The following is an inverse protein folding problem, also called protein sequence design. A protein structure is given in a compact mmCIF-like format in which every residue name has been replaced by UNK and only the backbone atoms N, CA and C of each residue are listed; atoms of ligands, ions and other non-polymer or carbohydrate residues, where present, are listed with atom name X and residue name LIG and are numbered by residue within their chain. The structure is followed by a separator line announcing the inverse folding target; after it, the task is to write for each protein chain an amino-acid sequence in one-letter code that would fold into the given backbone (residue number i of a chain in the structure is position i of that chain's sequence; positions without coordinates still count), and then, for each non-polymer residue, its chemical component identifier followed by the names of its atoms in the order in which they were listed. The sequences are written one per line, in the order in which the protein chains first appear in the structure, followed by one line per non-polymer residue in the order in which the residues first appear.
data_IF_953868388171
#
_entry.id   IF_953868388171
#
_cell.length_a   1.000
_cell.length_b   1.000
_cell.length_c   1.000
_cell.angle_alpha   90.00
_cell.angle_beta   90.00
_cell.angle_gamma   90.00
#
_symmetry.space_group_name_H-M   'P 1'
#
loop_
_entity.id
_entity.type
_entity.pdbx_description
1 polymer ?
#
# COMPACT_ATOMS: atom_id res chain seq x y z
N UNK A 1 -2.72 19.59 -16.59
CA UNK A 1 -1.93 18.22 -16.82
C UNK A 1 -1.03 17.33 -15.74
N UNK A 2 -0.50 17.69 -14.72
CA UNK A 2 -0.41 17.41 -13.47
C UNK A 2 -1.25 16.71 -12.93
N UNK A 3 -2.68 16.48 -12.55
CA UNK A 3 -3.88 15.99 -12.40
C UNK A 3 -4.21 14.31 -13.01
N UNK A 4 -3.50 14.36 -13.74
CA UNK A 4 -3.93 13.05 -14.89
C UNK A 4 -2.40 12.08 -14.56
N UNK A 5 -1.46 12.93 -14.70
CA UNK A 5 -0.28 12.53 -14.33
C UNK A 5 0.08 11.46 -12.68
N UNK A 6 -0.53 12.35 -11.71
CA UNK A 6 -0.81 11.72 -10.33
C UNK A 6 -1.68 10.97 -10.23
N UNK A 7 -2.85 10.71 -10.92
CA UNK A 7 -3.69 9.80 -11.01
C UNK A 7 -2.98 8.66 -11.67
N UNK A 8 -2.58 8.51 -12.72
CA UNK A 8 -1.86 7.31 -13.27
C UNK A 8 -0.78 6.68 -12.27
N UNK A 9 -0.16 7.64 -11.72
CA UNK A 9 0.76 7.24 -10.69
C UNK A 9 0.66 6.47 -9.65
N UNK A 10 -0.50 6.84 -9.18
CA UNK A 10 -1.11 6.37 -7.97
C UNK A 10 -1.91 5.12 -8.20
N UNK A 11 -2.54 4.86 -9.46
CA UNK A 11 -2.96 3.62 -10.27
C UNK A 11 -2.03 2.66 -10.31
N UNK A 12 -0.71 2.99 -11.05
CA UNK A 12 0.15 1.79 -11.19
C UNK A 12 1.03 1.28 -9.18
N UNK A 13 0.96 2.78 -8.61
CA UNK A 13 1.56 2.20 -7.34
C UNK A 13 0.41 1.05 -6.65
N UNK A 14 -0.70 1.55 -6.68
CA UNK A 14 -2.19 0.61 -6.39
C UNK A 14 -1.91 -0.89 -6.80
N UNK A 15 -1.60 -0.87 -8.26
CA UNK A 15 -0.90 -2.07 -8.98
C UNK A 15 -0.28 -2.91 -8.52
N UNK A 16 0.71 -2.57 -8.38
CA UNK A 16 1.97 -2.75 -7.64
C UNK A 16 1.95 -3.28 -6.34
N UNK A 17 1.46 -2.96 -5.71
CA UNK A 17 1.03 -3.12 -4.38
C UNK A 17 0.30 -4.56 -3.83
N UNK A 18 -0.72 -4.31 -5.17
CA UNK A 18 -1.71 -5.39 -5.02
C UNK A 18 -1.03 -6.69 -5.61
N UNK A 19 -0.43 -6.98 -6.39
CA UNK A 19 0.23 -7.62 -7.15
C UNK A 19 1.09 -8.40 -6.15
N UNK A 20 2.33 -7.61 -5.34
CA UNK A 20 3.08 -8.09 -4.83
C UNK A 20 2.52 -8.71 -3.75
N UNK A 21 1.20 -8.20 -2.72
CA UNK A 21 0.51 -8.49 -1.53
C UNK A 21 -0.09 -10.10 -2.13
N UNK A 22 -0.45 -10.18 -3.54
CA UNK A 22 -0.83 -11.61 -3.91
C UNK A 22 0.22 -12.40 -4.19
N UNK A 23 1.26 -11.96 -4.46
CA UNK A 23 2.07 -12.81 -4.50
C UNK A 23 2.78 -13.46 -3.39
N UNK A 24 2.94 -12.56 -2.20
CA UNK A 24 3.33 -13.12 -1.14
C UNK A 24 2.91 -13.96 -0.42
N UNK A 25 0.76 -13.51 -0.57
CA UNK A 25 -0.04 -14.34 0.09
C UNK A 25 0.10 -15.81 -0.53
N UNK A 26 0.81 -16.05 -1.87
CA UNK A 26 1.11 -17.38 -2.69
C UNK A 26 2.38 -18.11 -1.66
N UNK A 27 3.09 -17.00 -1.80
CA UNK A 27 4.01 -17.89 -1.30
C UNK A 27 4.44 -17.86 0.41
N UNK A 28 3.52 -17.82 0.84
CA UNK A 28 3.43 -17.72 2.39
C UNK A 28 2.53 -19.55 3.17
N UNK A 29 3.62 -19.60 3.72
CA UNK A 29 3.77 -21.62 3.69
C UNK A 29 2.15 -21.69 4.30
N UNK A 30 1.33 -22.77 4.20
CA UNK A 30 0.16 -23.10 4.38
C UNK A 30 0.30 -24.44 5.69
N UNK A 31 1.60 -24.67 6.13
CA UNK A 31 1.61 -25.85 6.51
C UNK A 31 2.66 -25.92 6.87
N UNK A 32 2.87 -26.08 8.28
CA UNK A 32 3.91 -25.60 9.51
C UNK A 32 5.34 -26.76 8.88
N UNK A 33 5.48 -27.62 7.94
CA UNK A 33 6.35 -28.30 7.50
C UNK A 33 6.69 -27.83 6.11
N UNK A 34 6.49 -26.73 5.24
CA UNK A 34 6.58 -26.23 4.23
C UNK A 34 7.30 -25.24 4.31
N UNK A 35 8.64 -25.23 3.87
CA UNK A 35 9.97 -24.52 3.90
C UNK A 35 9.35 -22.72 2.60
N UNK A 36 9.68 -22.17 3.44
CA UNK A 36 9.67 -20.49 2.42
C UNK A 36 10.37 -20.52 1.58
N UNK A 37 9.84 -20.46 0.17
CA UNK A 37 10.67 -20.38 -1.08
C UNK A 37 11.36 -19.39 -0.90
N UNK A 38 11.55 -17.85 -0.48
CA UNK A 38 12.51 -17.03 -0.75
C UNK A 38 13.48 -16.63 0.27
N UNK A 39 14.56 -16.40 0.05
CA UNK A 39 15.73 -16.04 1.14
C UNK A 39 15.62 -14.80 2.34
N UNK A 40 16.00 -15.10 3.41
CA UNK A 40 15.69 -13.53 4.14
C UNK A 40 16.03 -12.26 3.81
N UNK A 41 17.04 -12.47 2.83
CA UNK A 41 17.27 -10.90 2.25
C UNK A 41 16.35 -10.63 1.71
N UNK A 42 15.97 -11.36 0.84
CA UNK A 42 14.67 -11.21 -0.33
C UNK A 42 13.73 -10.96 0.32
N UNK A 43 13.61 -10.94 1.11
CA UNK A 43 11.76 -10.96 2.19
C UNK A 43 12.17 -9.61 2.66
N UNK A 44 12.93 -9.53 3.10
CA UNK A 44 13.45 -8.08 3.51
C UNK A 44 13.91 -6.56 2.76
N UNK A 45 13.87 -7.21 1.67
CA UNK A 45 14.21 -6.27 -0.10
C UNK A 45 12.19 -5.85 -0.49
N UNK A 46 11.41 -7.11 -0.19
CA UNK A 46 9.89 -6.94 -0.24
C UNK A 46 9.70 -6.13 0.54
N UNK A 47 9.52 -5.88 1.82
CA UNK A 47 9.27 -5.05 2.81
C UNK A 47 9.29 -4.08 2.51
N UNK A 48 10.90 -3.59 2.63
CA UNK A 48 11.32 -2.20 1.79
C UNK A 48 10.88 -1.76 0.77
N UNK A 49 10.50 -2.37 -0.57
CA UNK A 49 9.73 -2.48 -1.19
C UNK A 49 8.39 -1.48 -0.93
N UNK A 50 7.49 -2.33 -0.37
CA UNK A 50 6.62 -1.65 0.70
C UNK A 50 6.36 -0.52 0.83
N UNK A 51 7.56 -0.28 2.03
CA UNK A 51 7.62 0.86 2.46
C UNK A 51 7.84 1.74 1.86
N UNK A 52 8.71 1.94 0.26
CA UNK A 52 8.57 2.93 -0.29
C UNK A 52 7.31 3.06 -0.97
N UNK A 53 6.66 2.10 -1.20
CA UNK A 53 5.30 1.96 -2.20
C UNK A 53 3.95 3.04 -1.20
N UNK A 54 4.17 2.61 -0.15
CA UNK A 54 3.62 3.40 1.04
C UNK A 54 3.59 4.68 1.69
N UNK A 55 5.45 5.17 1.29
CA UNK A 55 5.32 6.59 1.47
C UNK A 55 5.10 7.30 0.48
N UNK A 56 5.28 6.71 -0.96
CA UNK A 56 4.93 7.43 -2.31
C UNK A 56 3.18 7.52 -1.75
N UNK A 57 2.74 6.17 -1.80
CA UNK A 57 1.58 6.68 -1.80
C UNK A 57 0.60 7.63 -0.73
N UNK A 58 1.56 8.04 0.52
CA UNK A 58 1.15 9.14 1.61
C UNK A 58 1.27 10.42 0.59
N UNK A 59 2.55 10.82 -0.23
CA UNK A 59 2.63 12.36 -0.52
C UNK A 59 1.96 12.35 -2.04
N UNK A 60 1.49 11.19 -2.37
CA UNK A 60 0.65 11.41 -3.41
C UNK A 60 -1.22 11.76 -2.87
N UNK A 61 -1.79 11.27 -1.48
CA UNK A 61 -2.58 11.46 -1.04
C UNK A 61 -2.68 13.08 -0.58
N UNK A 62 -1.46 13.66 -0.10
CA UNK A 62 -1.06 14.61 0.67
C UNK A 62 -1.32 15.67 -0.95
N UNK A 63 -0.84 15.58 -1.95
CA UNK A 63 -0.67 16.19 -3.16
C UNK A 63 -2.20 16.33 -3.82
N UNK A 64 -3.04 14.94 -3.50
CA UNK A 64 -4.57 15.51 -3.76
C UNK A 64 -5.01 16.18 -3.12
N UNK A 65 -4.72 16.40 -1.88
CA UNK A 65 -5.67 17.12 -0.94
C UNK A 65 -6.35 16.08 -0.21
N UNK A 66 -6.00 14.52 -0.30
CA UNK A 66 -6.69 13.52 0.36
C UNK A 66 -5.71 12.98 1.58
N UNK A 67 -6.07 14.28 2.36
CA UNK A 67 -5.42 14.02 4.00
C UNK A 67 -5.64 12.67 4.48
N UNK A 68 -5.50 11.79 5.67
CA UNK A 68 -5.65 10.83 6.31
C UNK A 68 -6.93 11.14 7.61
N UNK A 69 -7.81 12.21 7.23
CA UNK A 69 -8.78 12.94 7.76
C UNK A 69 -9.94 11.87 7.83
N UNK A 70 -10.31 11.55 6.14
CA UNK A 70 -11.10 10.39 5.91
C UNK A 70 -11.67 9.47 6.66
N UNK A 71 -10.95 9.04 7.91
CA UNK A 71 -11.50 8.16 8.69
C UNK A 71 -13.00 8.12 8.75
N UNK A 72 -13.54 7.08 8.57
CA UNK A 72 -14.91 6.62 8.92
C UNK A 72 -15.49 7.55 10.00
N UNK A 73 -16.01 8.32 9.94
CA UNK A 73 -16.94 9.16 10.91
C UNK A 73 -17.89 8.32 11.69
N UNK A 74 -18.25 8.44 12.89
CA UNK A 74 -19.50 7.85 13.86
C UNK A 74 -20.41 8.91 13.45
N UNK A 75 -21.81 8.18 13.21
CA UNK A 75 -22.50 8.61 12.83
C UNK A 75 -23.06 10.39 14.14
N UNK A 76 -22.79 10.31 14.79
CA UNK A 76 -23.31 11.03 16.17
C UNK A 76 -21.99 11.91 16.58
N UNK A 77 -20.82 12.17 15.67
CA UNK A 77 -19.78 13.31 15.72
C UNK A 77 -20.48 14.67 15.27
N UNK A 78 -20.12 15.18 16.13
CA UNK A 78 -20.23 17.08 15.70
C UNK A 78 -19.63 17.30 15.31
N UNK A 79 -20.24 17.75 13.53
CA UNK A 79 -19.66 18.67 12.68
C UNK A 79 -19.07 19.90 13.05
N UNK A 80 -17.57 20.29 13.38
CA UNK A 80 -16.55 21.24 13.83
C UNK A 80 -17.00 22.37 12.27
N UNK A 81 -17.44 23.25 12.72
CA UNK A 81 -17.59 24.60 11.94
C UNK A 81 -16.13 25.21 11.12
#
# INVERSE_FOLDING_TARGET
MVDQTLSQERRILMAMRKTLASIIRDLTAREPMQAYPLSEATVEDVKACFDLIAARERELATQEGLTTRELPRFTDEPKSA
#
